data_IF_456766582127
#
_entry.id   IF_456766582127
#
_cell.length_a   1.000
_cell.length_b   1.000
_cell.length_c   1.000
_cell.angle_alpha   90.00
_cell.angle_beta   90.00
_cell.angle_gamma   90.00
#
_symmetry.space_group_name_H-M   'P 1'
#
loop_
_entity.id
_entity.type
_entity.pdbx_description
1 polymer ?
#
# COMPACT_ATOMS: atom_id res chain seq x y z
N UNK A 1 -33.21 79.76 32.61
CA UNK A 1 -32.07 79.71 31.57
C UNK A 1 -31.83 78.48 31.14
N UNK A 2 -32.18 77.98 30.12
CA UNK A 2 -31.60 76.98 29.65
C UNK A 2 -30.19 77.17 29.00
N UNK A 3 -29.34 76.90 29.28
CA UNK A 3 -27.62 77.16 28.62
C UNK A 3 -27.91 75.60 27.46
N UNK A 4 -28.26 76.03 26.07
CA UNK A 4 -27.84 74.79 25.28
C UNK A 4 -25.99 74.74 25.16
N UNK A 5 -25.55 73.77 25.93
CA UNK A 5 -24.15 73.38 25.34
C UNK A 5 -24.26 72.80 23.65
N UNK A 6 -24.15 73.33 22.86
CA UNK A 6 -23.61 73.73 21.98
C UNK A 6 -21.93 72.81 21.58
N UNK A 7 -22.04 71.40 20.85
CA UNK A 7 -20.72 70.61 20.79
C UNK A 7 -20.10 71.97 20.16
N UNK A 8 -18.53 72.15 20.90
CA UNK A 8 -17.26 73.06 20.61
C UNK A 8 -16.82 72.32 19.31
N UNK A 9 -15.76 73.43 18.71
CA UNK A 9 -15.00 72.75 17.45
C UNK A 9 -14.10 71.98 17.71
N UNK A 10 -13.56 71.98 19.26
CA UNK A 10 -12.84 70.54 19.84
C UNK A 10 -13.19 69.48 19.22
N UNK A 11 -15.01 68.71 19.52
CA UNK A 11 -15.75 67.87 19.56
C UNK A 11 -15.81 67.54 17.83
N UNK A 12 -16.09 68.26 16.87
CA UNK A 12 -15.95 68.22 15.52
C UNK A 12 -14.74 67.94 15.04
N UNK A 13 -13.79 68.49 15.46
CA UNK A 13 -12.09 68.24 15.10
C UNK A 13 -11.95 66.86 15.36
N UNK A 14 -12.10 66.04 17.03
CA UNK A 14 -11.84 65.05 17.12
C UNK A 14 -12.95 63.95 16.26
N UNK A 15 -13.69 64.12 16.08
CA UNK A 15 -14.42 63.24 15.17
C UNK A 15 -14.26 63.38 14.02
N UNK A 16 -13.70 64.39 12.89
CA UNK A 16 -12.68 64.43 11.77
C UNK A 16 -11.78 63.55 12.05
N UNK A 17 -10.46 63.87 12.68
CA UNK A 17 -9.33 63.11 13.21
C UNK A 17 -9.92 61.64 12.82
N UNK A 18 -10.84 61.14 14.14
CA UNK A 18 -11.03 59.78 13.91
C UNK A 18 -11.92 59.23 12.43
N UNK A 19 -12.69 59.87 11.80
CA UNK A 19 -12.80 59.62 10.35
C UNK A 19 -11.76 59.59 9.62
N UNK A 20 -10.83 60.49 9.71
CA UNK A 20 -9.50 60.24 9.17
C UNK A 20 -8.57 58.90 9.37
N UNK A 21 -8.76 58.97 10.70
CA UNK A 21 -7.79 57.44 11.26
C UNK A 21 -8.73 56.36 10.94
N UNK A 22 -9.88 56.28 10.51
CA UNK A 22 -10.80 54.95 10.28
C UNK A 22 -10.67 54.95 8.73
N UNK A 23 -10.71 55.49 8.14
CA UNK A 23 -10.33 56.07 6.24
C UNK A 23 -8.94 54.85 6.26
N UNK A 24 -7.62 55.82 6.83
CA UNK A 24 -6.76 55.02 6.63
C UNK A 24 -6.60 53.57 6.92
N UNK A 25 -7.42 53.20 7.85
CA UNK A 25 -7.22 52.02 8.22
C UNK A 25 -8.32 50.71 7.49
N UNK A 26 -9.22 51.04 6.94
CA UNK A 26 -10.12 50.58 6.20
C UNK A 26 -8.70 50.63 4.54
N UNK A 27 -7.79 51.63 4.33
CA UNK A 27 -7.21 51.81 3.26
C UNK A 27 -6.11 50.88 3.36
N UNK A 28 -5.59 50.38 4.66
CA UNK A 28 -4.55 49.26 5.08
C UNK A 28 -5.08 48.03 4.76
N UNK A 29 -6.45 48.21 5.64
CA UNK A 29 -7.19 46.63 5.71
C UNK A 29 -7.45 46.21 4.09
N UNK A 30 -8.18 46.97 2.93
CA UNK A 30 -8.06 47.10 1.38
C UNK A 30 -7.09 46.40 1.12
N UNK A 31 -5.13 46.99 1.71
CA UNK A 31 -4.29 46.76 0.60
C UNK A 31 -3.63 45.16 1.24
N UNK A 32 -4.02 45.28 2.32
CA UNK A 32 -3.90 43.70 3.24
C UNK A 32 -4.37 42.61 2.28
N UNK A 33 -5.83 42.88 2.10
CA UNK A 33 -6.80 42.24 1.10
C UNK A 33 -6.40 41.91 0.19
N UNK A 34 -5.67 42.76 -1.13
CA UNK A 34 -5.20 42.33 -1.92
C UNK A 34 -4.34 41.78 -2.02
N UNK A 35 -3.71 41.99 -1.37
CA UNK A 35 -2.13 40.98 -0.79
C UNK A 35 -2.56 39.75 -0.75
N UNK A 36 -2.90 39.60 0.38
CA UNK A 36 -3.66 37.87 0.74
C UNK A 36 -4.77 37.26 -0.69
N UNK A 37 -4.93 38.32 -1.22
CA UNK A 37 -5.81 37.97 -2.75
C UNK A 37 -4.59 37.06 -3.40
N UNK A 38 -3.59 37.84 -3.44
CA UNK A 38 -2.56 37.34 -4.15
C UNK A 38 -2.15 36.01 -3.66
N UNK A 39 -2.03 35.85 -2.37
CA UNK A 39 -1.55 34.37 -1.63
C UNK A 39 -2.36 33.61 -1.52
N UNK A 40 -3.86 34.16 -1.51
CA UNK A 40 -5.06 33.04 -1.61
C UNK A 40 -5.22 32.11 -3.11
N UNK A 41 -4.54 33.28 -3.83
CA UNK A 41 -4.66 32.64 -5.69
C UNK A 41 -3.30 31.85 -5.98
N UNK A 42 -2.11 31.92 -5.17
CA UNK A 42 -1.02 31.17 -4.89
C UNK A 42 -1.39 29.80 -4.22
N UNK A 43 -2.35 30.01 -2.97
CA UNK A 43 -2.59 29.13 -2.32
C UNK A 43 -3.33 28.01 -3.08
N UNK A 44 -4.76 28.42 -3.78
CA UNK A 44 -5.30 27.74 -5.08
C UNK A 44 -5.01 27.05 -6.20
N UNK A 45 -3.85 27.94 -6.56
CA UNK A 45 -2.94 26.78 -7.45
C UNK A 45 -2.34 25.85 -6.89
N UNK A 46 -1.92 25.56 -5.69
CA UNK A 46 -1.40 24.69 -4.77
C UNK A 46 -2.06 23.65 -4.46
N UNK A 47 -3.60 24.17 -3.93
CA UNK A 47 -4.31 22.87 -3.94
C UNK A 47 -4.78 22.57 -5.33
N UNK A 48 -5.12 23.21 -6.06
CA UNK A 48 -5.23 22.42 -7.73
C UNK A 48 -4.16 21.12 -8.16
N UNK A 49 -2.91 21.85 -7.62
CA UNK A 49 -1.71 21.05 -8.26
C UNK A 49 -1.89 19.94 -7.03
N UNK A 50 -2.22 19.71 -5.86
CA UNK A 50 -2.50 18.85 -5.05
C UNK A 50 -3.29 18.04 -5.31
N UNK A 51 -4.39 18.19 -5.76
CA UNK A 51 -6.07 17.26 -5.75
C UNK A 51 -5.70 16.49 -7.38
N UNK A 52 -4.80 17.37 -8.04
CA UNK A 52 -4.36 16.54 -9.67
C UNK A 52 -3.47 15.70 -9.02
N UNK A 53 -2.25 15.78 -8.10
CA UNK A 53 -1.77 14.37 -7.66
C UNK A 53 -2.56 13.83 -6.99
N UNK A 54 -3.49 13.77 -6.35
CA UNK A 54 -4.66 13.06 -5.40
C UNK A 54 -4.75 12.42 -7.05
N UNK A 55 -5.77 12.82 -7.64
CA UNK A 55 -6.45 12.19 -8.69
C UNK A 55 -4.96 11.50 -9.63
N UNK A 56 -3.92 11.20 -9.71
CA UNK A 56 -2.87 10.46 -10.41
C UNK A 56 -2.67 9.27 -9.82
N UNK A 57 -2.33 9.78 -7.77
CA UNK A 57 -2.23 8.79 -7.21
C UNK A 57 -3.55 8.18 -7.33
N UNK A 58 -4.48 8.42 -7.31
CA UNK A 58 -5.73 7.44 -6.81
C UNK A 58 -5.97 6.29 -8.31
N UNK A 59 -5.69 6.66 -8.96
CA UNK A 59 -5.69 6.10 -10.21
C UNK A 59 -4.62 4.88 -10.01
N UNK A 60 -3.29 5.32 -9.81
CA UNK A 60 -2.36 4.12 -9.65
C UNK A 60 -2.70 3.49 -8.58
N UNK A 61 -3.19 3.40 -7.39
CA UNK A 61 -3.39 3.37 -6.41
C UNK A 61 -4.82 1.74 -6.69
N UNK A 62 -5.50 2.63 -7.67
CA UNK A 62 -7.18 1.32 -8.19
C UNK A 62 -6.21 -0.02 -8.91
N UNK A 63 -4.84 0.46 -9.91
CA UNK A 63 -4.02 -0.34 -10.51
C UNK A 63 -3.42 -1.19 -9.36
N UNK A 64 -2.75 -0.55 -8.47
CA UNK A 64 -1.86 -1.44 -7.40
C UNK A 64 -2.93 -1.98 -6.56
N UNK A 65 -3.94 -1.77 -6.52
CA UNK A 65 -5.20 -2.90 -5.54
C UNK A 65 -5.40 -3.98 -6.73
N UNK A 66 -6.03 -3.98 -7.74
CA UNK A 66 -5.62 -4.84 -8.57
C UNK A 66 -4.91 -5.66 -8.59
N UNK A 67 -3.42 -5.16 -8.63
CA UNK A 67 -2.64 -5.85 -8.54
C UNK A 67 -1.96 -6.87 -7.66
N UNK A 68 -2.43 -6.10 -6.12
CA UNK A 68 -2.27 -6.93 -4.94
C UNK A 68 -3.07 -8.22 -4.81
N UNK A 69 -4.67 -7.82 -5.42
CA UNK A 69 -5.51 -8.96 -5.43
C UNK A 69 -4.87 -10.16 -6.44
N UNK A 70 -4.84 -10.03 -7.29
CA UNK A 70 -4.04 -11.07 -8.28
C UNK A 70 -2.91 -11.55 -8.08
N UNK A 71 -2.11 -10.75 -7.16
CA UNK A 71 -0.93 -11.42 -6.51
C UNK A 71 -1.03 -12.36 -5.44
N UNK A 72 -2.02 -11.73 -4.96
CA UNK A 72 -2.87 -12.77 -3.13
C UNK A 72 -3.39 -13.70 -4.15
N UNK A 73 -4.15 -13.92 -5.23
CA UNK A 73 -4.78 -15.34 -5.92
C UNK A 73 -3.66 -15.87 -6.40
N UNK A 74 -2.86 -15.49 -6.81
CA UNK A 74 -1.10 -16.54 -7.18
C UNK A 74 -0.95 -16.99 -6.40
N UNK A 75 -0.55 -16.19 -5.30
CA UNK A 75 0.19 -17.18 -3.68
C UNK A 75 -0.81 -18.17 -3.13
N UNK A 76 -1.65 -17.41 -3.09
CA UNK A 76 -3.33 -19.38 -2.61
C UNK A 76 -2.56 -20.16 -4.08
N UNK A 77 -2.95 -20.03 -4.80
CA UNK A 77 -2.78 -20.97 -5.84
C UNK A 77 -1.27 -21.66 -5.55
N UNK A 78 -0.13 -20.71 -5.36
CA UNK A 78 0.69 -21.53 -5.60
C UNK A 78 1.11 -22.16 -3.95
N UNK A 79 0.54 -21.93 -2.56
CA UNK A 79 0.76 -22.54 -1.67
C UNK A 79 0.11 -24.03 -1.91
N UNK A 80 -1.20 -23.78 -2.52
CA UNK A 80 -2.24 -25.30 -2.54
C UNK A 80 -1.22 -26.10 -3.78
N UNK A 81 -0.62 -25.61 -4.63
CA UNK A 81 0.65 -26.71 -5.32
C UNK A 81 1.66 -27.15 -4.67
N UNK A 82 1.98 -26.33 -3.72
CA UNK A 82 3.05 -26.84 -2.86
C UNK A 82 2.40 -28.08 -1.73
N UNK A 83 1.52 -27.72 -1.33
CA UNK A 83 0.54 -28.71 -0.16
C UNK A 83 1.15 -29.79 -1.21
N UNK A 84 0.34 -29.98 -1.84
CA UNK A 84 0.23 -31.29 -3.19
C UNK A 84 1.64 -32.02 -3.60
N UNK A 85 2.57 -31.16 -3.71
CA UNK A 85 3.68 -31.16 -3.97
C UNK A 85 4.44 -31.99 -2.52
N UNK A 86 4.24 -31.66 -1.60
CA UNK A 86 4.42 -32.19 -0.31
C UNK A 86 3.68 -33.74 -0.08
N UNK A 87 2.61 -33.68 -0.22
CA UNK A 87 2.20 -35.24 -0.34
C UNK A 87 2.55 -36.21 -1.37
N UNK A 88 2.64 -35.58 -2.14
CA UNK A 88 3.50 -36.12 -3.75
C UNK A 88 4.87 -36.74 -3.09
N UNK A 89 5.67 -36.33 -2.86
CA UNK A 89 6.85 -36.58 -1.89
C UNK A 89 6.53 -37.51 -0.92
N UNK A 90 5.79 -37.04 -0.05
CA UNK A 90 5.49 -37.80 1.45
C UNK A 90 4.83 -39.38 1.27
N UNK A 91 4.26 -39.30 -0.46
CA UNK A 91 4.07 -41.19 -0.81
C UNK A 91 4.82 -41.87 -1.21
N UNK A 92 5.30 -40.84 -2.29
CA UNK A 92 6.91 -41.17 -2.87
C UNK A 92 7.79 -42.29 -1.73
N UNK A 93 8.15 -41.03 -1.02
CA UNK A 93 9.15 -41.33 0.23
C UNK A 93 8.32 -42.90 0.93
N UNK A 94 7.27 -42.86 1.18
CA UNK A 94 6.47 -43.89 1.80
C UNK A 94 6.57 -45.25 0.88
N UNK A 95 6.65 -45.13 -0.12
CA UNK A 95 6.48 -46.21 -1.49
C UNK A 95 8.23 -46.62 -1.68
N UNK A 96 9.22 -45.98 -1.55
CA UNK A 96 10.04 -45.95 -1.70
C UNK A 96 10.52 -47.11 0.13
N UNK A 97 10.04 -46.43 1.20
CA UNK A 97 10.78 -47.13 2.16
C UNK A 97 10.02 -49.26 2.28
N UNK A 98 8.60 -48.68 2.01
CA UNK A 98 8.24 -49.85 1.96
C UNK A 98 8.64 -50.68 1.07
N UNK A 99 9.36 -50.77 -0.04
CA UNK A 99 9.81 -51.24 -1.36
C UNK A 99 11.45 -51.62 -0.66
N UNK A 100 11.97 -51.00 -0.03
CA UNK A 100 13.27 -51.05 0.59
C UNK A 100 13.07 -52.24 1.62
N UNK A 101 12.12 -52.06 2.74
CA UNK A 101 11.95 -53.31 3.35
C UNK A 101 11.54 -54.82 2.67
N UNK A 102 11.02 -54.44 1.96
CA UNK A 102 10.27 -56.11 1.38
C UNK A 102 11.57 -56.78 0.72
N UNK A 103 12.24 -55.86 0.16
CA UNK A 103 13.72 -56.43 -0.65
C UNK A 103 14.86 -56.93 0.71
N UNK A 104 14.69 -56.28 1.74
CA UNK A 104 15.58 -56.85 2.77
C UNK A 104 14.85 -58.02 3.26
N UNK A 105 13.61 -57.99 3.89
CA UNK A 105 12.96 -58.83 4.70
C UNK A 105 13.15 -60.03 3.42
N UNK A 106 12.87 -60.23 1.56
CA UNK A 106 13.10 -60.89 1.34
C UNK A 106 14.48 -61.38 1.05
N UNK A 107 15.53 -60.93 2.06
CA UNK A 107 16.75 -61.84 2.10
C UNK A 107 18.13 -61.02 1.47
N UNK A 108 17.87 -59.71 1.10
CA UNK A 108 18.59 -59.03 0.20
C UNK A 108 17.86 -58.73 -1.28
N UNK A 109 18.78 -57.87 -2.33
CA UNK A 109 18.72 -58.52 -3.57
C UNK A 109 19.53 -60.10 -3.61
N UNK A 110 18.75 -60.71 -4.13
CA UNK A 110 18.94 -62.12 -4.60
C UNK A 110 20.88 -62.42 -5.20
N UNK A 111 21.77 -62.98 -4.28
CA UNK A 111 23.47 -62.39 -5.05
C UNK A 111 23.05 -63.66 -6.18
N UNK A 112 23.29 -63.32 -6.95
CA UNK A 112 23.56 -63.96 -8.60
C UNK A 112 24.23 -65.50 -8.09
N UNK A 113 24.91 -65.29 -7.33
CA UNK A 113 25.73 -66.64 -6.58
C UNK A 113 25.20 -67.41 -6.16
N UNK A 114 23.80 -66.70 -4.93
CA UNK A 114 23.22 -67.67 -4.43
C UNK A 114 22.19 -68.22 -5.27
N UNK A 115 21.50 -67.41 -6.30
CA UNK A 115 20.34 -68.05 -7.35
C UNK A 115 21.03 -69.15 -8.63
N UNK A 116 22.55 -68.78 -8.90
CA UNK A 116 23.24 -69.63 -9.64
C UNK A 116 23.08 -70.95 -8.94
N UNK A 117 23.43 -70.85 -7.66
CA UNK A 117 23.55 -72.05 -6.80
C UNK A 117 22.22 -72.69 -6.61
N UNK A 118 21.30 -72.08 -6.84
CA UNK A 118 19.77 -72.71 -6.71
C UNK A 118 19.08 -73.04 -7.67
N UNK A 119 19.51 -72.19 -8.93
CA UNK A 119 18.02 -72.57 -10.15
C UNK A 119 18.50 -74.24 -10.52
N UNK A 120 17.38 -74.64 -10.94
CA UNK A 120 17.13 -75.83 -11.33
C UNK A 120 17.45 -76.11 -13.05
N UNK A 121 17.67 -74.84 -13.78
CA UNK A 121 18.03 -74.77 -15.51
C UNK A 121 19.01 -73.30 -15.52
N UNK A 122 19.23 -73.33 -16.67
CA UNK A 122 20.01 -72.37 -17.16
C UNK A 122 18.58 -71.27 -17.46
N UNK A 123 17.44 -71.60 -17.71
CA UNK A 123 16.50 -70.83 -17.92
C UNK A 123 15.97 -69.66 -17.23
N UNK A 124 15.83 -70.63 -16.05
CA UNK A 124 15.32 -70.43 -14.52
C UNK A 124 16.59 -69.32 -14.38
N UNK A 125 17.61 -69.60 -14.35
CA UNK A 125 18.94 -68.55 -14.04
C UNK A 125 18.55 -67.07 -14.65
N UNK A 126 18.59 -66.97 -16.26
CA UNK A 126 18.28 -66.25 -16.75
C UNK A 126 16.96 -65.24 -16.98
N UNK A 127 15.95 -66.05 -16.32
CA UNK A 127 15.04 -65.58 -15.91
C UNK A 127 15.22 -64.80 -14.45
N UNK A 128 15.82 -65.67 -13.67
CA UNK A 128 16.31 -64.56 -12.33
C UNK A 128 16.92 -63.77 -12.69
N UNK A 129 17.92 -63.54 -13.32
CA UNK A 129 18.96 -61.78 -13.17
C UNK A 129 17.98 -61.13 -14.36
N UNK A 130 17.57 -61.71 -15.40
CA UNK A 130 16.32 -60.19 -15.63
C UNK A 130 15.23 -59.49 -14.91
N UNK A 131 14.98 -60.79 -13.69
CA UNK A 131 14.39 -60.23 -12.93
C UNK A 131 14.79 -59.52 -11.86
N UNK A 132 15.73 -59.53 -11.28
CA UNK A 132 16.93 -58.92 -10.32
C UNK A 132 17.32 -57.74 -11.19
N UNK A 133 18.13 -57.39 -12.27
CA UNK A 133 18.17 -56.40 -13.01
C UNK A 133 17.12 -55.56 -13.22
N UNK A 134 15.88 -56.20 -13.25
CA UNK A 134 14.78 -54.77 -13.36
C UNK A 134 14.05 -54.24 -12.07
N UNK A 135 14.29 -55.01 -11.19
CA UNK A 135 14.53 -54.14 -9.67
C UNK A 135 15.11 -53.31 -9.66
N UNK A 136 16.44 -53.77 -9.42
CA UNK A 136 17.65 -52.71 -9.45
C UNK A 136 17.26 -51.25 -10.32
N UNK A 137 17.10 -51.29 -11.41
CA UNK A 137 16.43 -50.51 -12.81
C UNK A 137 15.26 -49.72 -11.98
N UNK A 138 14.49 -50.58 -11.41
CA UNK A 138 13.43 -49.70 -10.68
C UNK A 138 13.32 -48.75 -9.36
N UNK A 139 14.26 -49.41 -8.65
CA UNK A 139 14.83 -48.87 -7.40
C UNK A 139 15.14 -47.94 -7.76
N UNK A 140 16.64 -48.03 -8.51
CA UNK A 140 17.16 -46.72 -9.20
C UNK A 140 16.26 -45.48 -9.75
N UNK A 141 14.96 -45.88 -10.41
CA UNK A 141 14.25 -44.89 -11.29
C UNK A 141 13.39 -44.28 -9.50
N UNK A 142 12.99 -44.93 -8.67
CA UNK A 142 12.31 -44.80 -7.55
C UNK A 142 13.01 -43.29 -6.94
N UNK A 143 13.82 -43.69 -6.63
CA UNK A 143 15.07 -42.75 -5.77
C UNK A 143 15.46 -41.59 -7.07
N UNK A 144 15.45 -41.40 -7.77
CA UNK A 144 16.02 -40.65 -8.74
C UNK A 144 14.75 -39.73 -8.28
N UNK A 145 13.25 -40.66 -8.66
CA UNK A 145 11.70 -39.89 -8.76
C UNK A 145 11.51 -39.08 -7.45
N UNK A 146 12.06 -39.91 -6.40
CA UNK A 146 12.29 -39.10 -4.57
C UNK A 146 12.78 -37.87 -4.87
N UNK A 147 14.34 -37.96 -5.48
CA UNK A 147 15.50 -36.75 -5.81
C UNK A 147 14.90 -35.50 -6.41
N UNK A 148 14.39 -35.83 -7.40
CA UNK A 148 13.86 -35.00 -8.35
C UNK A 148 12.43 -34.03 -7.65
N UNK A 149 11.70 -35.20 -7.02
CA UNK A 149 10.40 -34.11 -5.89
C UNK A 149 10.63 -33.20 -4.95
N UNK A 150 12.22 -33.68 -4.71
CA UNK A 150 12.64 -33.05 -3.52
C UNK A 150 13.10 -31.91 -3.91
N UNK A 151 13.89 -31.74 -4.64
CA UNK A 151 14.49 -30.66 -5.78
C UNK A 151 13.20 -29.44 -6.45
N UNK A 152 12.52 -30.54 -6.67
CA UNK A 152 11.06 -29.28 -7.12
C UNK A 152 10.12 -28.88 -5.83
N UNK A 153 9.98 -29.20 -4.95
CA UNK A 153 9.73 -29.11 -3.81
C UNK A 153 10.82 -27.86 -3.50
N UNK A 154 11.70 -27.86 -3.16
CA UNK A 154 12.72 -27.01 -2.30
C UNK A 154 12.86 -25.42 -3.52
N UNK A 155 12.96 -25.88 -4.49
CA UNK A 155 12.71 -24.45 -5.30
C UNK A 155 11.33 -23.80 -5.48
N UNK A 156 10.17 -24.83 -5.37
CA UNK A 156 8.92 -24.27 -5.39
C UNK A 156 8.74 -23.48 -3.58
N UNK A 157 9.61 -23.70 -2.44
CA UNK A 157 9.42 -23.50 -0.85
C UNK A 157 9.83 -21.74 -1.23
N UNK A 158 11.46 -21.53 -2.13
CA UNK A 158 12.04 -20.73 -2.63
C UNK A 158 11.55 -19.39 -3.11
N UNK A 159 10.51 -19.95 -4.51
CA UNK A 159 9.50 -19.12 -5.37
C UNK A 159 8.70 -18.42 -4.17
N UNK A 160 8.11 -19.32 -3.66
CA UNK A 160 6.87 -19.36 -2.73
C UNK A 160 7.37 -17.69 -1.81
N UNK A 161 8.37 -18.14 -1.06
CA UNK A 161 9.37 -17.18 0.08
C UNK A 161 9.00 -15.84 -0.03
N UNK A 162 9.70 -15.33 -2.29
CA UNK A 162 10.26 -14.15 -2.73
C UNK A 162 9.10 -13.88 -3.34
N UNK A 163 7.57 -14.40 -3.42
CA UNK A 163 6.16 -13.70 -4.08
C UNK A 163 5.62 -13.55 -2.94
N UNK A 164 5.76 -14.02 -1.43
CA UNK A 164 5.15 -13.15 -0.21
C UNK A 164 5.68 -12.02 0.01
N UNK A 165 7.14 -11.99 0.17
CA UNK A 165 8.27 -10.92 0.23
C UNK A 165 7.51 -9.91 -0.78
N UNK A 166 7.68 -9.93 -2.12
CA UNK A 166 7.02 -9.01 -2.94
C UNK A 166 5.54 -8.63 -2.57
N UNK A 167 4.54 -9.29 -2.50
CA UNK A 167 3.00 -9.15 -1.87
C UNK A 167 3.41 -8.09 -0.66
N UNK A 168 4.35 -8.56 0.10
CA UNK A 168 4.24 -7.35 1.05
C UNK A 168 4.79 -6.12 1.20
N UNK A 169 5.46 -6.08 0.56
CA UNK A 169 6.30 -5.16 -0.06
C UNK A 169 5.15 -4.07 -1.16
N UNK A 170 5.24 -4.47 -2.14
CA UNK A 170 3.81 -4.09 -2.96
C UNK A 170 2.64 -3.69 -1.97
N UNK A 171 2.04 -4.24 -1.27
CA UNK A 171 1.13 -3.56 0.09
C UNK A 171 1.36 -2.65 1.14
N UNK A 172 2.64 -2.66 1.41
CA UNK A 172 3.31 -1.77 2.15
C UNK A 172 3.58 -0.24 1.20
N UNK A 173 3.81 -0.56 0.28
CA UNK A 173 4.22 0.88 -0.97
C UNK A 173 2.74 1.65 -1.12
N UNK A 174 1.69 0.32 -1.51
CA UNK A 174 0.36 1.08 -1.88
C UNK A 174 -0.70 1.81 -0.13
N UNK A 175 0.22 1.23 0.66
CA UNK A 175 -0.38 1.76 2.59
C UNK A 175 -0.08 3.45 2.36
N UNK A 176 1.57 3.23 2.56
CA UNK A 176 2.11 4.36 2.26
C UNK A 176 1.45 5.93 1.41
N UNK A 177 0.90 5.08 -0.08
CA UNK A 177 0.70 6.02 -0.77
C UNK A 177 -0.72 6.32 -0.26
N UNK A 178 -1.55 5.97 0.42
CA UNK A 178 -3.10 5.85 0.36
C UNK A 178 -2.93 6.81 1.72
N UNK A 179 -1.79 6.95 2.96
CA UNK A 179 -1.32 7.93 3.74
C UNK A 179 -0.93 9.19 3.26
N UNK A 180 -0.28 9.10 1.95
CA UNK A 180 -0.14 10.48 1.58
C UNK A 180 -0.78 10.83 0.83
N UNK A 181 -1.91 10.58 0.08
CA UNK A 181 -3.05 11.30 -0.38
C UNK A 181 -3.91 11.50 0.48
N UNK A 182 -3.98 10.97 1.71
CA UNK A 182 -4.75 11.62 2.84
C UNK A 182 -4.17 12.50 4.13
N UNK A 183 -3.09 12.99 3.33
CA UNK A 183 -2.14 14.04 4.24
C UNK A 183 -2.21 15.07 3.44
N UNK A 184 -2.21 14.76 1.94
CA UNK A 184 -2.15 15.43 1.12
C UNK A 184 -3.71 16.54 1.05
N UNK A 185 -4.47 15.82 1.26
CA UNK A 185 -6.50 16.20 1.27
C UNK A 185 -6.72 16.59 2.45
N UNK A 186 -5.99 16.18 3.53
CA UNK A 186 -6.46 17.14 4.93
C UNK A 186 -5.93 18.40 4.88
N UNK A 187 -4.19 19.12 4.88
CA UNK A 187 -3.64 19.72 4.33
C UNK A 187 -4.16 20.86 3.45
N UNK A 188 -4.86 20.32 2.14
CA UNK A 188 -5.84 21.35 1.12
C UNK A 188 -7.12 21.65 1.92
N UNK A 189 -7.60 20.84 2.52
CA UNK A 189 -8.85 20.94 3.50
C UNK A 189 -8.55 21.91 4.49
N UNK A 190 -7.88 22.10 5.38
CA UNK A 190 -7.16 22.96 6.05
C UNK A 190 -6.64 24.16 5.82
N UNK A 191 -5.97 24.37 4.76
CA UNK A 191 -5.59 25.35 3.84
C UNK A 191 -6.85 26.46 3.50
N UNK A 192 -7.66 25.41 3.04
CA UNK A 192 -8.79 26.24 1.98
C UNK A 192 -9.97 26.52 3.36
N UNK A 193 -9.95 26.29 4.49
CA UNK A 193 -10.47 26.58 6.28
C UNK A 193 -10.15 28.15 6.50
N UNK A 194 -9.09 27.87 6.65
CA UNK A 194 -8.33 29.09 7.17
C UNK A 194 -8.08 30.22 6.47
N UNK A 195 -8.50 30.01 4.88
CA UNK A 195 -8.42 31.23 3.89
C UNK A 195 -9.84 31.77 4.25
N UNK A 196 -10.49 30.96 4.26
CA UNK A 196 -12.42 31.04 4.33
C UNK A 196 -12.27 31.91 5.65
N UNK A 197 -12.02 31.84 6.77
CA UNK A 197 -11.87 32.36 7.54
C UNK A 197 -11.41 33.92 7.84
N UNK A 198 -9.88 33.71 7.03
CA UNK A 198 -9.52 35.12 7.59
C UNK A 198 -10.39 36.52 6.29
N UNK A 199 -10.68 35.92 5.61
CA UNK A 199 -11.32 36.62 4.54
C UNK A 199 -12.68 37.07 5.67
N UNK A 200 -13.07 36.27 6.01
CA UNK A 200 -14.45 36.88 7.19
C UNK A 200 -14.27 37.51 7.98
N UNK A 201 -13.85 37.99 8.83
CA UNK A 201 -13.18 38.31 9.94
C UNK A 201 -13.03 40.12 9.43
N UNK A 202 -11.88 40.24 7.92
CA UNK A 202 -11.69 41.31 7.21
C UNK A 202 -12.06 41.66 6.77
N UNK A 203 -13.67 41.42 6.27
CA UNK A 203 -14.81 41.81 5.39
C UNK A 203 -15.92 42.00 7.04
N UNK A 204 -15.58 41.95 8.09
CA UNK A 204 -16.24 42.23 8.92
C UNK A 204 -16.12 43.59 9.87
N UNK A 205 -14.83 43.68 9.81
CA UNK A 205 -13.37 44.50 10.50
C UNK A 205 -13.91 45.77 9.10
N UNK A 206 -13.89 45.80 8.08
CA UNK A 206 -14.09 46.93 7.06
C UNK A 206 -15.58 47.26 7.12
N UNK A 207 -16.63 46.30 7.36
CA UNK A 207 -18.17 47.10 7.55
C UNK A 207 -18.40 47.88 9.07
N UNK A 208 -17.83 47.32 10.14
CA UNK A 208 -17.40 47.95 11.33
C UNK A 208 -16.97 49.45 11.56
N UNK A 209 -16.03 49.16 10.30
CA UNK A 209 -15.22 50.81 10.29
C UNK A 209 -15.94 51.96 9.75
N UNK A 210 -16.91 51.28 8.41
CA UNK A 210 -17.95 52.27 7.33
C UNK A 210 -19.61 52.38 8.49
N UNK A 211 -19.82 51.82 9.49
CA UNK A 211 -20.64 51.97 10.57
C UNK A 211 -20.22 53.21 10.98
N UNK A 212 -19.15 52.33 11.94
CA UNK A 212 -18.70 54.12 12.87
C UNK A 212 -18.60 55.17 12.12
N UNK A 213 -17.83 55.46 10.88
CA UNK A 213 -17.77 56.52 10.13
C UNK A 213 -19.09 57.44 9.58
N UNK A 214 -20.05 56.01 9.34
CA UNK A 214 -21.60 56.72 9.12
C UNK A 214 -22.00 57.78 10.03
N UNK A 215 -22.08 56.56 11.41
CA UNK A 215 -22.04 57.35 12.78
C UNK A 215 -21.53 58.35 13.26
N UNK A 216 -20.33 58.50 12.92
CA UNK A 216 -19.62 59.82 13.36
C UNK A 216 -20.05 60.78 12.42
N UNK A 217 -20.43 60.77 10.85
CA UNK A 217 -20.59 61.58 9.94
C UNK A 217 -22.51 62.26 10.47
N UNK A 218 -23.43 61.47 11.01
CA UNK A 218 -24.39 61.69 11.79
C UNK A 218 -24.29 63.19 12.83
N UNK A 219 -23.47 63.01 13.34
CA UNK A 219 -22.84 63.58 15.00
C UNK A 219 -22.34 65.00 14.46
N UNK A 220 -21.96 65.30 12.97
CA UNK A 220 -21.17 66.70 12.90
C UNK A 220 -22.37 67.41 12.02
#
# INVERSE_FOLDING_TARGET
MLATLAPGPASAATLEQKQAAARDRIQQTTDAIEADRADLDAAQQRADQASAREADLSGLLANGEQRSADLAEQLDAAEAALARSKKRLARARRFLAEHLVAVYMSGGEPDTLDMALGAGSFGELASGTEYLTAIEDSNERLMERVAELRRELDGKVGALGDAKLAVDRHNTALAAARDQIASVRAAAESSAATFASENAERAGQIESLKGDIAGWQKQI
#
